data_IF_906811373019
#
_entry.id   IF_906811373019
#
_cell.length_a   1.000
_cell.length_b   1.000
_cell.length_c   1.000
_cell.angle_alpha   90.00
_cell.angle_beta   90.00
_cell.angle_gamma   90.00
#
_symmetry.space_group_name_H-M   'P 1'
#
loop_
_entity.id
_entity.type
_entity.pdbx_description
1 polymer ?
#
# COMPACT_ATOMS: atom_id res chain seq x y z
N UNK A 1 -14.56 -6.19 14.72
CA UNK A 1 -13.32 -6.06 13.76
C UNK A 1 -11.94 -6.21 15.04
N UNK A 2 -10.72 -6.82 15.02
CA UNK A 2 -9.45 -5.85 15.76
C UNK A 2 -8.51 -6.43 14.20
N UNK A 3 -8.38 -5.12 14.18
CA UNK A 3 -7.14 -5.38 12.96
C UNK A 3 -5.97 -4.39 14.08
N UNK A 4 -4.90 -5.23 13.66
CA UNK A 4 -3.66 -4.44 14.50
C UNK A 4 -2.27 -4.44 13.04
N UNK A 5 -1.64 -3.14 13.41
CA UNK A 5 -1.35 -2.86 12.12
C UNK A 5 0.19 -2.18 13.13
N UNK A 6 1.28 -2.28 12.18
CA UNK A 6 2.52 -1.97 12.45
C UNK A 6 2.96 -1.60 11.17
N UNK A 7 3.81 -0.07 11.55
CA UNK A 7 4.46 0.58 10.55
C UNK A 7 6.04 0.91 11.07
N UNK A 8 6.77 0.82 10.11
CA UNK A 8 8.29 0.77 10.32
C UNK A 8 9.26 1.36 9.03
N UNK A 9 9.56 2.67 9.56
CA UNK A 9 10.42 3.04 7.99
C UNK A 9 12.13 2.69 8.07
N UNK A 10 12.95 2.05 7.21
CA UNK A 10 13.84 2.84 6.93
C UNK A 10 14.45 3.20 5.86
N UNK A 11 15.78 3.51 6.08
CA UNK A 11 16.39 4.54 5.05
C UNK A 11 17.41 3.83 4.60
N UNK A 12 17.94 3.92 3.49
CA UNK A 12 19.11 3.31 2.64
C UNK A 12 19.47 4.35 2.03
N UNK A 13 20.99 4.13 1.57
CA UNK A 13 21.49 5.15 0.88
C UNK A 13 21.19 6.02 -0.98
N UNK A 14 20.08 4.83 -1.13
CA UNK A 14 19.48 5.05 -2.45
C UNK A 14 17.81 5.23 -2.22
N UNK A 15 17.64 4.74 -0.95
CA UNK A 15 16.07 4.71 -0.82
C UNK A 15 15.86 4.63 0.54
N UNK A 16 14.44 5.21 0.52
CA UNK A 16 13.38 5.21 1.69
C UNK A 16 12.28 3.78 1.46
N UNK A 17 12.32 3.06 2.36
CA UNK A 17 11.52 2.12 3.07
C UNK A 17 10.76 2.13 3.98
N UNK A 18 9.05 2.58 3.31
CA UNK A 18 8.30 1.97 4.55
C UNK A 18 7.45 0.76 4.65
N UNK A 19 7.99 0.03 5.81
CA UNK A 19 7.20 -1.89 5.71
C UNK A 19 5.82 -1.20 6.53
N UNK A 20 4.85 -2.11 6.30
CA UNK A 20 3.28 -1.96 7.17
C UNK A 20 2.97 -3.44 6.66
N UNK A 21 2.80 -3.61 8.37
CA UNK A 21 1.89 -5.31 8.21
C UNK A 21 0.76 -4.82 9.05
N UNK A 22 -0.77 -5.35 8.12
CA UNK A 22 -1.57 -5.73 9.37
C UNK A 22 -2.15 -6.98 8.95
N UNK A 23 -3.04 -6.97 10.42
CA UNK A 23 -3.51 -8.47 10.68
C UNK A 23 -4.93 -8.26 10.95
N UNK A 24 -6.03 -8.81 10.46
CA UNK A 24 -7.39 -8.35 10.42
C UNK A 24 -7.90 -9.86 10.93
N UNK A 25 -8.99 -10.19 11.95
CA UNK A 25 -9.48 -11.30 12.79
C UNK A 25 -10.82 -10.78 13.17
N UNK A 26 -11.95 -11.43 12.95
CA UNK A 26 -12.33 -12.29 11.63
C UNK A 26 -12.48 -11.02 10.16
N UNK A 27 -12.33 -11.91 9.30
CA UNK A 27 -12.66 -11.05 8.13
C UNK A 27 -14.04 -10.73 7.85
N UNK A 28 -14.01 -9.03 7.83
CA UNK A 28 -15.56 -8.61 8.16
C UNK A 28 -15.61 -8.19 6.51
N UNK A 29 -16.43 -8.61 5.63
CA UNK A 29 -17.20 -8.05 4.24
C UNK A 29 -18.19 -7.73 4.68
N UNK A 30 -18.87 -6.19 4.38
CA UNK A 30 -19.83 -5.98 4.23
C UNK A 30 -20.77 -6.56 5.34
N UNK A 31 -20.26 -6.04 6.47
CA UNK A 31 -20.57 -6.08 7.70
C UNK A 31 -20.54 -7.91 8.56
N UNK A 32 -20.63 -8.67 7.48
CA UNK A 32 -20.77 -9.71 8.15
C UNK A 32 -19.34 -10.64 8.22
N UNK A 33 -19.02 -10.92 9.30
CA UNK A 33 -17.78 -11.68 9.58
C UNK A 33 -17.63 -13.37 8.98
N UNK A 34 -16.24 -13.57 8.25
CA UNK A 34 -16.26 -14.98 8.06
C UNK A 34 -15.60 -15.61 8.94
N UNK A 35 -15.83 -15.74 10.15
CA UNK A 35 -15.46 -16.91 11.18
C UNK A 35 -14.00 -18.21 10.34
N UNK A 36 -13.36 -18.23 11.33
CA UNK A 36 -11.66 -19.15 11.03
C UNK A 36 -11.14 -18.73 9.67
N UNK A 37 -11.08 -17.46 9.27
CA UNK A 37 -10.29 -16.93 8.18
C UNK A 37 -10.01 -15.63 8.42
N UNK A 38 -8.36 -15.60 8.80
CA UNK A 38 -7.37 -14.57 9.26
C UNK A 38 -6.96 -14.20 8.12
N UNK A 39 -7.43 -12.54 7.76
CA UNK A 39 -6.51 -12.04 6.77
C UNK A 39 -5.00 -11.27 7.35
N UNK A 40 -3.66 -11.62 6.44
CA UNK A 40 -2.98 -10.78 6.39
C UNK A 40 -2.28 -10.20 4.94
N UNK A 41 -1.67 -8.59 5.99
CA UNK A 41 -1.51 -7.44 4.44
C UNK A 41 -0.24 -7.40 4.97
N UNK A 42 0.95 -7.53 4.33
CA UNK A 42 2.28 -7.21 4.30
C UNK A 42 2.87 -6.19 2.94
N UNK A 43 2.49 -5.18 3.62
CA UNK A 43 2.98 -3.85 2.41
C UNK A 43 4.30 -3.36 2.88
N UNK A 44 5.06 -2.71 1.45
CA UNK A 44 6.18 -2.00 1.89
C UNK A 44 5.36 -1.18 0.46
N UNK A 45 6.37 0.11 1.05
CA UNK A 45 6.15 1.94 0.24
C UNK A 45 7.74 1.96 0.52
N UNK A 46 8.59 2.15 -1.39
CA UNK A 46 9.56 2.24 -1.92
C UNK A 46 9.63 3.74 -2.42
N UNK A 47 10.58 4.64 -1.48
CA UNK A 47 10.77 6.20 -2.50
C UNK A 47 12.47 6.08 -2.54
N UNK A 48 12.61 5.81 -4.17
CA UNK A 48 13.77 5.84 -4.46
C UNK A 48 14.28 6.66 -5.68
N UNK A 49 15.21 7.31 -6.35
CA UNK A 49 15.54 8.13 -7.78
C UNK A 49 15.06 7.10 -8.73
N UNK A 50 14.24 7.83 -9.15
CA UNK A 50 13.46 7.45 -10.54
C UNK A 50 14.61 6.86 -11.98
N UNK A 51 14.32 5.89 -12.58
CA UNK A 51 14.91 5.38 -13.68
C UNK A 51 15.34 6.32 -15.08
N UNK A 52 14.10 7.38 -14.80
CA UNK A 52 13.83 8.82 -15.53
C UNK A 52 14.60 9.75 -15.62
N UNK A 53 15.53 9.79 -14.21
CA UNK A 53 16.28 11.02 -13.79
C UNK A 53 17.09 11.50 -14.36
N UNK A 54 17.69 12.78 -14.53
CA UNK A 54 18.43 13.25 -15.50
C UNK A 54 19.24 14.36 -14.74
N UNK A 55 20.53 14.65 -14.78
CA UNK A 55 20.98 15.81 -14.19
C UNK A 55 20.17 17.18 -13.85
N UNK A 56 20.03 17.28 -15.14
CA UNK A 56 19.09 18.59 -14.98
C UNK A 56 17.51 17.97 -14.60
N UNK A 57 17.43 17.14 -14.05
CA UNK A 57 15.64 16.90 -13.66
C UNK A 57 15.76 15.73 -13.29
N UNK A 58 16.14 16.01 -12.19
CA UNK A 58 15.74 15.19 -10.50
C UNK A 58 14.18 14.34 -10.25
N UNK A 59 13.92 12.55 -10.43
CA UNK A 59 13.09 12.25 -10.07
C UNK A 59 12.93 11.23 -9.51
N UNK A 60 11.83 11.44 -8.81
CA UNK A 60 11.97 10.12 -7.59
C UNK A 60 10.78 9.44 -8.07
N UNK A 61 10.60 7.82 -7.20
CA UNK A 61 9.62 7.05 -7.84
C UNK A 61 9.19 6.56 -6.74
N UNK A 62 8.25 6.77 -6.75
CA UNK A 62 6.86 6.04 -5.49
C UNK A 62 6.42 4.21 -6.21
N UNK A 63 7.18 3.21 -5.10
CA UNK A 63 6.98 2.01 -5.54
C UNK A 63 5.61 1.99 -4.52
N UNK A 64 4.39 0.97 -4.46
CA UNK A 64 3.69 0.07 -3.27
C UNK A 64 4.18 -1.41 -3.87
N UNK A 65 3.78 -2.00 -2.98
CA UNK A 65 4.22 -3.42 -3.22
C UNK A 65 3.20 -4.08 -2.30
N UNK A 66 2.66 -5.17 -2.17
CA UNK A 66 2.09 -5.51 -0.69
C UNK A 66 1.61 -7.33 -1.32
N UNK A 67 1.41 -8.09 -0.19
CA UNK A 67 1.48 -9.59 -0.04
C UNK A 67 0.19 -10.17 0.86
N UNK A 68 -0.71 -10.36 0.20
CA UNK A 68 -1.57 -10.80 0.85
C UNK A 68 -1.35 -12.88 1.39
N UNK A 69 -2.18 -13.08 2.35
CA UNK A 69 -1.76 -14.17 3.09
C UNK A 69 -2.98 -14.09 3.57
N UNK A 70 -4.11 -15.37 3.48
CA UNK A 70 -5.22 -15.48 4.17
C UNK A 70 -4.75 -17.29 4.95
N UNK A 71 -5.33 -16.98 6.23
CA UNK A 71 -4.87 -18.82 7.29
C UNK A 71 -6.37 -18.83 7.14
N UNK A 72 -6.79 -20.31 7.41
CA UNK A 72 -7.72 -21.37 7.37
C UNK A 72 -7.19 -21.91 9.11
N UNK A 73 -8.91 -21.75 9.77
CA UNK A 73 -8.76 -22.52 10.87
C UNK A 73 -8.54 -24.08 10.79
N UNK A 74 -7.77 -24.86 11.58
CA UNK A 74 -7.28 -26.14 11.28
C UNK A 74 -8.81 -26.76 11.91
N UNK A 75 -8.90 -27.87 10.67
CA UNK A 75 -10.26 -28.65 10.61
C UNK A 75 -11.51 -28.12 10.56
N UNK A 76 -11.52 -26.80 10.21
CA UNK A 76 -12.53 -26.27 9.24
C UNK A 76 -12.67 -26.79 8.11
N UNK A 77 -13.77 -27.05 6.95
CA UNK A 77 -13.73 -26.94 5.80
C UNK A 77 -14.43 -25.61 5.00
N UNK A 78 -13.75 -25.20 4.05
CA UNK A 78 -14.30 -24.10 3.74
C UNK A 78 -14.64 -24.27 2.56
N UNK A 79 -15.73 -23.46 1.76
CA UNK A 79 -16.45 -23.70 0.63
C UNK A 79 -14.91 -23.10 -0.22
N UNK A 80 -14.29 -24.01 -1.41
CA UNK A 80 -13.72 -23.35 -2.39
C UNK A 80 -14.23 -22.04 -3.36
N UNK A 81 -15.56 -21.98 -3.48
CA UNK A 81 -16.03 -20.90 -4.06
C UNK A 81 -15.97 -19.48 -3.58
N UNK A 82 -16.30 -20.09 -2.12
CA UNK A 82 -16.48 -18.61 -1.26
C UNK A 82 -15.40 -17.91 -0.56
N UNK A 83 -14.16 -19.37 -0.63
CA UNK A 83 -12.86 -18.83 -0.47
C UNK A 83 -12.06 -17.89 -1.82
N UNK A 84 -12.32 -18.56 -2.90
CA UNK A 84 -12.12 -17.06 -4.13
C UNK A 84 -12.75 -16.13 -4.36
N UNK A 85 -14.07 -16.08 -4.15
CA UNK A 85 -14.94 -14.69 -4.36
C UNK A 85 -14.09 -13.70 -3.33
N UNK A 86 -13.96 -14.33 -1.63
CA UNK A 86 -13.46 -13.72 -0.97
C UNK A 86 -11.72 -13.00 -1.18
N UNK A 87 -10.91 -13.63 -1.70
CA UNK A 87 -9.39 -13.51 -1.87
C UNK A 87 -9.49 -12.81 -3.39
N UNK A 88 -10.57 -12.89 -4.75
CA UNK A 88 -10.77 -11.58 -5.48
C UNK A 88 -11.16 -10.05 -4.60
N UNK A 89 -11.77 -10.16 -4.09
CA UNK A 89 -12.55 -9.02 -3.40
C UNK A 89 -11.35 -8.52 -2.53
N UNK A 90 -10.72 -9.20 -1.80
CA UNK A 90 -9.06 -8.66 -0.69
C UNK A 90 -7.92 -8.26 -1.76
N UNK A 91 -7.52 -8.96 -3.08
CA UNK A 91 -7.17 -8.32 -3.72
C UNK A 91 -7.23 -6.86 -4.40
N UNK A 92 -8.60 -7.03 -4.70
CA UNK A 92 -9.24 -5.69 -5.45
C UNK A 92 -8.89 -4.81 -4.66
N UNK A 93 -10.01 -4.88 -3.66
CA UNK A 93 -9.58 -3.55 -2.66
C UNK A 93 -8.34 -3.21 -1.83
N UNK A 94 -7.56 -4.25 -1.75
CA UNK A 94 -6.13 -3.76 -1.77
C UNK A 94 -5.75 -2.87 -2.80
N UNK A 95 -5.45 -3.60 -3.76
CA UNK A 95 -4.63 -2.73 -5.14
C UNK A 95 -5.16 -1.44 -5.40
N UNK A 96 -6.67 -1.32 -5.39
CA UNK A 96 -7.13 -0.09 -5.60
C UNK A 96 -7.17 0.87 -4.62
N UNK A 97 -7.36 0.55 -3.15
CA UNK A 97 -6.29 1.39 -2.21
C UNK A 97 -4.85 1.87 -2.37
N UNK A 98 -3.95 0.52 -2.20
CA UNK A 98 -3.09 1.17 -2.36
C UNK A 98 -2.58 2.32 -3.96
N UNK A 99 -3.23 1.84 -4.59
CA UNK A 99 -3.70 2.86 -6.14
C UNK A 99 -4.37 4.57 -5.42
N UNK A 100 -5.11 4.44 -5.22
CA UNK A 100 -5.74 5.35 -4.69
C UNK A 100 -4.88 6.06 -3.48
N UNK A 101 -4.28 5.73 -2.31
CA UNK A 101 -2.91 6.34 -1.79
C UNK A 101 -1.76 6.81 -2.53
N UNK A 102 -1.01 6.05 -3.55
CA UNK A 102 -0.39 6.36 -4.43
C UNK A 102 -0.08 7.65 -5.16
N UNK A 103 -1.48 7.72 -5.98
CA UNK A 103 -1.53 8.81 -6.81
C UNK A 103 -1.84 9.92 -6.05
N UNK A 104 -2.73 9.99 -4.63
CA UNK A 104 -2.95 11.18 -3.95
C UNK A 104 -1.79 11.28 -3.02
N UNK A 105 -0.45 10.77 -3.03
CA UNK A 105 1.08 11.03 -2.49
C UNK A 105 1.53 11.93 -3.72
N UNK A 106 1.78 11.04 -4.64
CA UNK A 106 2.35 12.05 -6.15
C UNK A 106 1.88 13.14 -6.58
N UNK A 107 -0.04 13.15 -6.53
CA UNK A 107 -0.40 14.34 -6.99
C UNK A 107 -0.07 15.55 -5.91
N UNK A 108 -0.04 15.09 -4.20
CA UNK A 108 0.45 15.67 -3.00
C UNK A 108 1.77 16.56 -3.39
N UNK A 109 2.76 15.79 -4.00
CA UNK A 109 4.25 16.25 -3.79
C UNK A 109 4.14 17.06 -5.28
N UNK A 110 3.51 17.12 -6.73
CA UNK A 110 3.68 17.31 -7.85
C UNK A 110 3.02 18.94 -7.53
N UNK A 111 1.67 19.28 -6.76
CA UNK A 111 1.30 20.35 -6.09
C UNK A 111 2.10 21.35 -5.56
N UNK A 112 2.81 20.78 -4.68
CA UNK A 112 3.93 21.10 -3.65
C UNK A 112 4.95 21.37 -4.47
N UNK A 113 5.69 21.10 -5.55
CA UNK A 113 6.07 20.92 -6.32
C UNK A 113 6.12 22.73 -7.06
N UNK A 114 5.37 22.43 -7.51
CA UNK A 114 4.69 23.81 -8.37
C UNK A 114 4.36 24.63 -7.93
N UNK A 115 3.66 24.35 -6.64
CA UNK A 115 3.90 26.11 -5.51
C UNK A 115 5.11 26.55 -5.21
N UNK A 116 6.34 25.74 -4.85
CA UNK A 116 7.68 26.36 -4.78
C UNK A 116 8.43 27.01 -5.98
N UNK A 117 8.11 26.40 -7.39
CA UNK A 117 8.15 26.85 -8.61
C UNK A 117 7.73 28.68 -8.62
N UNK A 118 6.33 28.62 -8.63
CA UNK A 118 5.55 29.61 -8.57
C UNK A 118 6.59 30.63 -7.66
N UNK A 119 6.25 30.37 -6.38
CA UNK A 119 7.06 31.42 -5.34
C UNK A 119 8.45 31.48 -5.11
N UNK A 120 9.38 31.04 -6.15
CA UNK A 120 10.42 31.14 -6.33
C UNK A 120 10.53 32.48 -7.47
N UNK A 121 11.22 33.72 -6.86
CA UNK A 121 10.90 35.26 -7.44
C UNK A 121 11.89 34.56 -8.56
N UNK A 122 11.69 35.40 -10.31
CA UNK A 122 12.60 34.58 -11.13
C UNK A 122 14.45 34.98 -10.89
N UNK A 123 15.00 34.20 -11.07
CA UNK A 123 15.77 34.67 -11.07
C UNK A 123 16.38 35.04 -12.63
N UNK A 124 16.43 36.42 -12.33
CA UNK A 124 17.14 37.07 -13.67
C UNK A 124 18.30 37.04 -14.30
#
# INVERSE_FOLDING_TARGET
MQMKQIVRRYVEPDRDIVIFVCRVNPIEIKHKAIAGLTYHLRGYVVTKRSPASTPQHELSMLQFCSRISIDKEPGVSYDPVHVRALTRFLIGNTAGNLRCYQERIENALVDQALRRQMNSPGSD
#
